data_IF_443266954442
#
_entry.id   IF_443266954442
#
_cell.length_a   1.000
_cell.length_b   1.000
_cell.length_c   1.000
_cell.angle_alpha   90.00
_cell.angle_beta   90.00
_cell.angle_gamma   90.00
#
_symmetry.space_group_name_H-M   'P 1'
#
loop_
_entity.id
_entity.type
_entity.pdbx_description
1 polymer ?
#
# COMPACT_ATOMS: atom_id res chain seq x y z
N UNK A 1 -4.41 -35.92 -28.45
CA UNK A 1 -4.22 -35.45 -26.78
C UNK A 1 -3.15 -34.94 -25.96
N UNK A 2 -1.56 -35.32 -25.85
CA UNK A 2 -0.53 -34.74 -24.85
C UNK A 2 -0.50 -33.32 -25.08
N UNK A 3 -0.07 -33.07 -26.91
CA UNK A 3 0.14 -31.99 -27.31
C UNK A 3 -1.10 -30.94 -26.93
N UNK A 4 -2.28 -31.38 -26.93
CA UNK A 4 -3.29 -29.99 -26.71
C UNK A 4 -3.44 -29.75 -25.12
N UNK A 5 -2.97 -30.79 -24.17
CA UNK A 5 -2.61 -30.61 -23.29
C UNK A 5 -1.92 -29.37 -22.83
N UNK A 6 -0.45 -30.05 -23.35
CA UNK A 6 0.63 -29.18 -23.08
C UNK A 6 0.10 -27.58 -23.16
N UNK A 7 -0.53 -27.56 -24.45
CA UNK A 7 -0.77 -26.21 -25.13
C UNK A 7 -1.80 -25.52 -24.52
N UNK A 8 -2.65 -26.01 -23.47
CA UNK A 8 -4.00 -25.91 -22.51
C UNK A 8 -3.34 -25.61 -21.06
N UNK A 9 -1.88 -26.14 -21.09
CA UNK A 9 -1.76 -25.84 -20.02
C UNK A 9 -0.76 -24.44 -20.23
N UNK A 10 0.20 -24.03 -20.70
CA UNK A 10 0.44 -23.11 -21.41
C UNK A 10 -0.21 -21.86 -21.30
N UNK A 11 -1.22 -22.41 -21.85
CA UNK A 11 -1.92 -21.13 -22.18
C UNK A 11 -2.77 -20.47 -21.23
N UNK A 12 -3.27 -21.70 -20.49
CA UNK A 12 -4.18 -21.26 -18.90
C UNK A 12 -2.91 -20.77 -17.99
N UNK A 13 -2.03 -21.11 -17.95
CA UNK A 13 -0.53 -20.81 -17.05
C UNK A 13 -0.74 -19.54 -17.46
N UNK A 14 -0.02 -18.75 -18.70
CA UNK A 14 -0.30 -17.59 -18.96
C UNK A 14 -1.10 -16.66 -18.32
N UNK A 15 -2.33 -17.29 -18.78
CA UNK A 15 -3.52 -16.46 -18.41
C UNK A 15 -3.63 -16.03 -17.26
N UNK A 16 -3.55 -17.63 -16.62
CA UNK A 16 -3.58 -16.91 -14.61
C UNK A 16 -2.56 -16.15 -14.32
N UNK A 17 -1.09 -16.43 -14.75
CA UNK A 17 -0.05 -15.52 -14.63
C UNK A 17 -0.21 -13.91 -14.95
N UNK A 18 -0.72 -13.28 -16.06
CA UNK A 18 -1.09 -12.47 -16.39
C UNK A 18 -2.35 -11.31 -15.56
N UNK A 19 -3.40 -12.12 -15.12
CA UNK A 19 -4.69 -11.98 -14.05
C UNK A 19 -3.93 -11.53 -12.43
N UNK A 20 -2.83 -12.74 -12.17
CA UNK A 20 -2.43 -12.54 -10.94
C UNK A 20 -1.51 -11.25 -11.26
N UNK A 21 -0.46 -11.29 -11.87
CA UNK A 21 0.41 -10.02 -12.17
C UNK A 21 -0.39 -8.56 -12.08
N UNK A 22 -1.28 -8.33 -13.07
CA UNK A 22 -2.39 -7.63 -13.27
C UNK A 22 -3.03 -6.72 -11.92
N UNK A 23 -3.19 -7.43 -11.31
CA UNK A 23 -3.66 -7.54 -9.86
C UNK A 23 -3.02 -6.92 -8.67
N UNK A 24 -1.14 -7.65 -8.69
CA UNK A 24 -0.39 -7.41 -8.01
C UNK A 24 0.08 -5.57 -7.74
N UNK A 25 0.13 -5.68 -9.37
CA UNK A 25 0.48 -4.22 -10.34
C UNK A 25 -0.29 -2.99 -9.63
N UNK A 26 -1.43 -3.58 -9.67
CA UNK A 26 -2.37 -2.34 -8.80
C UNK A 26 -2.78 -2.32 -7.67
N UNK A 27 -2.54 -3.56 -7.08
CA UNK A 27 -1.96 -2.86 -5.40
C UNK A 27 -0.66 -2.26 -5.17
N UNK A 28 0.47 -2.78 -5.81
CA UNK A 28 1.66 -2.07 -5.55
C UNK A 28 1.45 -0.37 -6.09
N UNK A 29 0.94 0.16 -7.25
CA UNK A 29 0.52 1.09 -7.54
C UNK A 29 -0.12 1.96 -7.23
N UNK A 30 -1.19 1.20 -6.56
CA UNK A 30 -2.51 2.32 -5.77
C UNK A 30 -1.18 2.68 -4.13
N UNK A 31 -0.83 1.66 -4.02
CA UNK A 31 0.23 2.09 -2.17
C UNK A 31 1.33 2.97 -2.79
N UNK A 32 1.82 2.93 -3.99
CA UNK A 32 2.67 3.89 -4.18
C UNK A 32 2.17 5.50 -4.52
N UNK A 33 1.14 5.41 -4.83
CA UNK A 33 0.12 6.98 -5.05
C UNK A 33 -0.15 7.29 -3.48
N UNK A 34 -0.93 5.95 -2.92
CA UNK A 34 -1.64 6.72 -1.51
C UNK A 34 -0.25 7.28 -0.72
N UNK A 35 0.69 6.60 -0.66
CA UNK A 35 1.61 7.25 0.18
C UNK A 35 2.10 8.60 -0.58
N UNK A 36 1.56 9.19 -1.59
CA UNK A 36 2.29 10.68 -1.66
C UNK A 36 0.62 11.43 -2.00
N UNK A 37 -0.21 11.06 -2.01
CA UNK A 37 -1.05 11.82 -2.49
C UNK A 37 -1.74 12.30 -1.06
N UNK A 38 -2.19 10.55 0.00
CA UNK A 38 -2.24 10.88 1.32
C UNK A 38 -2.04 12.56 1.89
N UNK A 39 -0.74 12.36 2.21
CA UNK A 39 0.10 13.59 3.27
C UNK A 39 -0.42 14.81 2.23
N UNK A 40 -0.61 14.73 1.04
CA UNK A 40 -1.13 15.68 0.39
C UNK A 40 -2.16 16.64 0.50
N UNK A 41 -3.17 15.50 0.57
CA UNK A 41 -4.57 15.02 0.81
C UNK A 41 -4.50 15.71 2.36
N UNK A 42 -4.27 15.40 3.28
CA UNK A 42 -4.48 15.50 4.75
C UNK A 42 -3.95 16.98 4.81
N UNK A 43 -2.38 17.56 4.11
CA UNK A 43 -2.18 18.63 4.36
C UNK A 43 -3.20 19.64 4.11
N UNK A 44 -3.87 19.68 3.01
CA UNK A 44 -4.90 20.42 2.42
C UNK A 44 -6.29 20.42 3.40
N UNK A 45 -6.35 19.81 4.15
CA UNK A 45 -7.72 19.63 5.40
C UNK A 45 -7.28 20.10 6.65
N UNK A 46 -6.34 19.77 6.96
CA UNK A 46 -5.59 20.20 7.95
C UNK A 46 -4.81 20.99 8.56
N UNK A 47 -4.06 21.37 7.24
CA UNK A 47 -3.31 22.63 7.07
C UNK A 47 -1.77 22.53 7.58
N UNK A 48 -1.47 21.52 8.24
CA UNK A 48 -0.03 20.65 8.30
C UNK A 48 0.62 19.22 7.83
N UNK A 49 1.28 19.29 7.21
CA UNK A 49 1.86 18.01 6.50
C UNK A 49 2.14 17.31 7.00
N UNK A 50 1.89 16.44 7.63
CA UNK A 50 2.07 14.83 8.54
C UNK A 50 3.41 14.42 8.25
N UNK A 51 3.83 13.81 9.01
CA UNK A 51 5.02 12.84 8.94
C UNK A 51 4.11 11.60 8.88
N UNK A 52 4.65 10.37 7.90
CA UNK A 52 3.74 9.48 7.87
C UNK A 52 4.76 8.02 7.23
N UNK A 53 4.22 6.95 7.59
CA UNK A 53 4.82 5.85 7.33
C UNK A 53 3.82 4.92 6.58
N UNK A 54 3.82 3.84 5.33
CA UNK A 54 2.93 3.35 4.86
C UNK A 54 3.67 1.96 5.15
N UNK A 55 3.37 0.88 6.28
CA UNK A 55 4.15 -0.54 6.08
C UNK A 55 3.26 -1.70 5.36
N UNK A 56 3.30 -2.63 4.19
CA UNK A 56 2.51 -3.20 3.75
C UNK A 56 3.10 -4.59 4.07
N UNK A 57 2.42 -5.27 4.19
CA UNK A 57 2.40 -6.94 4.35
C UNK A 57 1.71 -7.65 2.95
N UNK A 58 1.46 -8.64 3.06
CA UNK A 58 0.20 -9.42 2.27
C UNK A 58 -0.67 -9.53 2.46
N UNK A 59 -1.02 -8.97 3.73
CA UNK A 59 -2.61 -8.83 4.10
C UNK A 59 -2.79 -7.91 4.69
N UNK A 60 -2.39 -6.85 5.65
CA UNK A 60 -2.71 -5.95 6.06
C UNK A 60 -1.89 -4.56 5.66
N UNK A 61 -2.33 -3.05 5.71
CA UNK A 61 -1.42 -2.38 5.35
C UNK A 61 -1.83 -1.10 6.50
N UNK A 62 -0.49 -1.14 7.04
CA UNK A 62 -0.52 -0.43 8.75
C UNK A 62 0.12 0.91 7.96
N UNK A 63 -0.68 1.93 8.30
CA UNK A 63 -0.39 3.61 7.89
C UNK A 63 -0.40 4.29 9.27
N UNK A 64 1.07 4.70 9.75
CA UNK A 64 1.15 5.67 11.34
C UNK A 64 1.29 7.08 10.48
N UNK A 65 0.68 8.01 11.30
CA UNK A 65 0.82 9.11 10.82
C UNK A 65 0.62 10.35 12.05
N UNK A 66 1.79 10.92 11.64
CA UNK A 66 2.21 11.95 12.98
C UNK A 66 1.58 13.35 12.73
N UNK A 67 0.67 14.29 13.52
CA UNK A 67 0.92 15.18 13.63
C UNK A 67 0.75 16.03 14.62
N UNK A 68 0.80 17.16 14.89
CA UNK A 68 1.10 18.25 15.90
C UNK A 68 0.32 17.90 17.23
N UNK A 69 0.55 18.01 18.23
CA UNK A 69 -0.64 18.10 19.35
C UNK A 69 -1.41 19.27 18.72
N UNK A 70 -1.59 20.30 18.23
CA UNK A 70 -1.98 21.28 17.91
C UNK A 70 -3.46 20.85 16.71
N UNK A 71 -2.91 19.99 16.17
CA UNK A 71 -3.93 19.56 15.25
C UNK A 71 -4.62 18.06 15.73
N UNK A 72 -4.23 17.42 16.63
CA UNK A 72 -4.48 15.87 17.15
C UNK A 72 -6.05 16.63 18.38
N UNK A 73 -5.42 17.65 18.73
CA UNK A 73 -6.26 18.39 20.20
C UNK A 73 -7.88 18.71 19.37
N UNK A 74 -7.82 19.25 18.38
CA UNK A 74 -8.72 19.74 17.34
C UNK A 74 -9.86 18.63 16.56
N UNK A 75 -8.61 17.94 16.03
CA UNK A 75 -9.16 17.30 15.30
C UNK A 75 -9.10 15.44 14.99
N UNK A 76 -10.48 15.00 15.93
CA UNK A 76 -10.22 13.62 16.45
C UNK A 76 -11.22 12.66 15.01
N UNK A 77 -11.31 13.24 14.45
CA UNK A 77 -11.97 12.59 12.97
C UNK A 77 -10.57 11.89 11.58
N UNK A 78 -9.53 12.15 12.15
CA UNK A 78 -8.85 11.96 10.98
C UNK A 78 -8.51 10.35 10.88
N UNK A 79 -8.53 9.11 11.66
CA UNK A 79 -8.86 7.57 11.22
C UNK A 79 -9.61 8.06 10.31
N UNK A 80 -11.25 8.22 10.50
CA UNK A 80 -11.93 8.24 9.56
C UNK A 80 -11.61 8.83 8.38
N UNK A 81 -11.42 10.35 8.26
CA UNK A 81 -11.23 10.99 6.83
C UNK A 81 -10.27 10.57 6.25
N UNK A 82 -9.06 9.46 7.02
CA UNK A 82 -7.94 8.70 5.85
C UNK A 82 -9.01 7.68 5.25
N UNK A 83 -9.71 6.65 6.29
CA UNK A 83 -10.15 5.68 6.28
C UNK A 83 -11.42 5.91 4.77
N UNK A 84 -11.97 6.85 4.79
CA UNK A 84 -12.94 6.84 3.83
C UNK A 84 -12.00 7.86 2.34
N UNK A 85 -10.88 8.62 2.41
CA UNK A 85 -10.47 8.88 1.84
C UNK A 85 -9.62 7.50 0.72
N UNK A 86 -9.14 6.60 1.70
CA UNK A 86 -8.40 5.17 0.88
C UNK A 86 -9.84 4.71 0.40
N UNK A 87 -10.80 4.33 1.13
CA UNK A 87 -11.83 3.94 0.19
C UNK A 87 -12.75 4.33 -0.84
N UNK A 88 -12.45 5.61 -0.73
CA UNK A 88 -13.05 6.32 -2.17
C UNK A 88 -11.67 6.48 -3.50
N UNK A 89 -10.87 6.90 -3.12
CA UNK A 89 -9.90 6.70 -4.27
C UNK A 89 -8.84 5.43 -4.31
N UNK A 90 -9.18 4.55 -3.67
CA UNK A 90 -8.25 3.11 -3.48
C UNK A 90 -8.23 1.60 -3.38
N UNK A 91 -9.68 1.72 -3.51
CA UNK A 91 -11.01 0.36 -3.55
C UNK A 91 -10.20 -0.99 -3.95
N UNK A 92 -9.12 -0.93 -4.32
CA UNK A 92 -8.11 -2.26 -4.98
C UNK A 92 -7.19 -2.59 -3.40
N UNK A 93 -7.43 -1.91 -2.16
CA UNK A 93 -6.04 -1.85 -1.26
C UNK A 93 -6.89 -2.16 -0.24
N UNK A 94 -8.73 -1.97 -0.02
CA UNK A 94 -9.44 -2.07 0.98
C UNK A 94 -10.03 -3.44 0.62
N UNK A 95 -9.35 -4.49 0.18
CA UNK A 95 -9.20 -6.14 0.40
C UNK A 95 -8.04 -6.27 1.31
N UNK A 96 -7.60 -5.42 1.79
CA UNK A 96 -6.26 -5.95 3.02
C UNK A 96 -6.90 -5.63 4.07
N UNK A 97 -6.17 -5.83 5.25
CA UNK A 97 -6.83 -5.19 6.29
C UNK A 97 -5.86 -3.98 6.70
N UNK A 98 -6.92 -2.86 6.73
CA UNK A 98 -6.30 -1.28 6.93
C UNK A 98 -5.80 -1.51 8.54
N UNK A 99 -4.96 -0.71 8.72
CA UNK A 99 -4.46 -0.53 10.07
C UNK A 99 -4.23 1.13 10.63
N UNK A 100 -4.79 1.95 10.83
CA UNK A 100 -4.37 3.71 10.92
C UNK A 100 -4.18 4.21 12.36
N UNK A 101 -2.88 3.98 12.68
CA UNK A 101 -2.83 4.67 13.95
C UNK A 101 -1.94 6.07 13.91
N UNK A 102 -2.80 6.82 14.37
CA UNK A 102 -2.67 8.53 14.40
C UNK A 102 -1.77 8.84 15.89
N UNK A 103 -0.63 9.41 15.45
CA UNK A 103 0.44 9.59 16.68
C UNK A 103 0.73 11.19 17.09
N UNK A 104 1.32 11.38 17.95
CA UNK A 104 1.78 12.60 17.35
C UNK A 104 3.54 12.52 16.92
N UNK A 105 3.48 14.03 15.76
CA UNK A 105 4.82 14.17 15.25
C UNK A 105 6.16 13.35 16.17
N UNK A 106 6.81 13.21 15.56
CA UNK A 106 8.46 12.49 16.45
C UNK A 106 8.62 12.15 17.22
N UNK A 107 7.30 11.02 17.89
CA UNK A 107 6.94 10.24 18.71
C UNK A 107 7.82 9.08 18.21
N UNK A 108 7.64 8.29 18.63
CA UNK A 108 8.99 7.03 17.91
C UNK A 108 7.92 6.39 16.31
N UNK A 109 8.32 6.60 15.53
CA UNK A 109 7.68 6.29 14.59
C UNK A 109 9.15 4.82 14.34
N UNK A 110 9.00 3.83 15.07
CA UNK A 110 10.14 2.67 14.48
C UNK A 110 9.65 2.87 13.48
N UNK A 111 11.05 2.64 12.26
CA UNK A 111 11.31 1.45 11.17
C UNK A 111 11.35 0.48 11.29
N UNK A 112 9.89 -0.12 11.14
CA UNK A 112 9.70 -1.21 10.60
C UNK A 112 10.30 -1.65 9.37
N UNK A 113 11.61 -1.99 9.52
CA UNK A 113 12.26 -2.19 8.52
C UNK A 113 12.65 -3.78 7.53
N UNK A 114 11.13 -3.70 6.90
CA UNK A 114 11.24 -5.35 6.38
C UNK A 114 11.48 -5.05 4.84
N UNK A 115 12.55 -5.60 4.56
CA UNK A 115 12.80 -6.76 3.30
C UNK A 115 11.80 -6.34 2.74
N UNK A 116 12.29 -5.37 1.49
CA UNK A 116 12.34 -5.30 -0.55
C UNK A 116 13.73 -6.01 -0.72
N UNK A 117 13.89 -7.51 -0.17
CA UNK A 117 14.86 -8.02 -0.63
C UNK A 117 14.82 -9.01 -1.80
N UNK A 118 16.29 -8.89 -2.92
CA UNK A 118 15.96 -9.46 -3.60
C UNK A 118 15.39 -9.67 -4.96
N UNK A 119 15.43 -8.98 -6.31
CA UNK A 119 15.39 -9.52 -7.12
C UNK A 119 16.55 -9.06 -8.45
N UNK A 120 17.68 -9.52 -7.80
CA UNK A 120 18.83 -8.98 -8.62
C UNK A 120 19.59 -10.44 -7.65
N UNK A 121 20.00 -11.58 -7.97
CA UNK A 121 20.02 -11.80 -10.31
C UNK A 121 20.48 -13.70 -9.63
N UNK A 122 21.61 -14.28 -10.21
CA UNK A 122 21.68 -14.23 -11.91
C UNK A 122 21.08 -15.51 -12.48
N UNK A 123 21.13 -16.02 -14.11
CA UNK A 123 21.80 -16.75 -14.66
C UNK A 123 22.13 -16.32 -16.12
N UNK A 124 23.22 -16.84 -16.74
CA UNK A 124 24.37 -16.51 -17.92
C UNK A 124 23.75 -17.69 -18.75
N UNK A 125 23.24 -17.47 -19.74
CA UNK A 125 23.59 -18.17 -21.21
C UNK A 125 22.97 -18.05 -22.65
N UNK A 126 24.03 -17.01 -23.29
CA UNK A 126 24.47 -18.01 -24.71
C UNK A 126 25.44 -17.38 -25.05
#
# INVERSE_FOLDING_TARGET
>A
MKKLFKALLVVGGAALAANFGLKAYKKINGTVKLSKSLPEFLNNVYGEMPEMNINRTLNSLNIRIGFSQEILDKHTDIENTVQEYIDDFYPELCKNSIEINVSLKGEEMEEDADESEVAEDTEEKD
#
